data_IF_916910397776
#
_entry.id   IF_916910397776
#
_cell.length_a   1.000
_cell.length_b   1.000
_cell.length_c   1.000
_cell.angle_alpha   90.00
_cell.angle_beta   90.00
_cell.angle_gamma   90.00
#
_symmetry.space_group_name_H-M   'P 1'
#
loop_
_entity.id
_entity.type
_entity.pdbx_description
1 polymer ?
#
# COMPACT_ATOMS: atom_id res chain seq x y z
N UNK A 1 14.42 -5.47 15.87
CA UNK A 1 14.71 -5.61 14.19
C UNK A 1 13.76 -4.49 13.52
N UNK A 2 14.01 -3.91 12.24
CA UNK A 2 12.84 -3.31 11.78
C UNK A 2 11.21 -3.45 11.98
N UNK A 3 11.88 -4.91 10.86
CA UNK A 3 10.48 -5.36 10.40
C UNK A 3 9.50 -6.46 11.17
N UNK A 4 10.36 -7.10 12.05
CA UNK A 4 9.53 -7.32 13.89
C UNK A 4 9.17 -5.94 14.19
N UNK A 5 9.48 -4.89 13.89
CA UNK A 5 8.91 -3.54 15.19
C UNK A 5 7.63 -3.54 14.58
N UNK A 6 7.57 -3.34 12.94
CA UNK A 6 6.40 -2.46 12.17
C UNK A 6 5.46 -3.79 12.23
N UNK A 7 5.67 -4.90 12.40
CA UNK A 7 4.43 -5.97 12.89
C UNK A 7 4.14 -6.07 14.13
N UNK A 8 4.74 -5.43 15.11
CA UNK A 8 4.07 -5.11 16.40
C UNK A 8 3.44 -3.64 16.06
N UNK A 9 3.85 -2.82 15.61
CA UNK A 9 3.17 -1.34 15.39
C UNK A 9 1.71 -1.79 14.65
N UNK A 10 1.80 -2.58 13.44
CA UNK A 10 0.86 -3.22 12.92
C UNK A 10 -0.51 -3.59 13.47
N UNK A 11 0.47 -4.44 14.47
CA UNK A 11 -1.07 -5.47 15.71
C UNK A 11 -1.49 -4.41 16.44
N UNK A 12 -0.72 -3.34 17.46
CA UNK A 12 -1.65 -2.68 17.85
C UNK A 12 -2.40 -1.89 17.30
N UNK A 13 -2.46 -1.46 16.51
CA UNK A 13 -3.87 -1.17 15.57
C UNK A 13 -5.01 -2.16 15.19
N UNK A 14 -4.98 -3.18 15.37
CA UNK A 14 -5.97 -4.09 15.83
C UNK A 14 -6.03 -5.24 16.45
N UNK A 15 -5.55 -5.20 17.51
CA UNK A 15 -5.64 -5.72 18.81
C UNK A 15 -7.17 -6.10 19.16
N UNK A 16 -7.31 -6.89 19.77
CA UNK A 16 -9.16 -7.64 20.42
C UNK A 16 -9.73 -7.74 18.99
N UNK A 17 -9.51 -7.02 17.68
CA UNK A 17 -10.53 -6.77 16.62
C UNK A 17 -10.02 -7.89 15.87
N UNK A 18 -9.09 -8.34 15.40
CA UNK A 18 -8.40 -9.14 14.22
C UNK A 18 -7.49 -9.81 14.50
N UNK A 19 -7.08 -11.12 13.96
CA UNK A 19 -6.23 -11.93 13.80
C UNK A 19 -4.85 -11.37 13.38
N UNK A 20 -3.79 -11.83 13.64
CA UNK A 20 -2.72 -11.43 12.96
C UNK A 20 -2.69 -11.48 11.36
N UNK A 21 -3.81 -12.69 10.79
CA UNK A 21 -3.43 -12.84 9.43
C UNK A 21 -3.93 -11.48 8.13
N UNK A 22 -4.71 -10.80 9.33
CA UNK A 22 -5.59 -9.24 8.58
C UNK A 22 -4.21 -8.80 8.40
N UNK A 23 -2.85 -8.36 9.29
CA UNK A 23 -1.46 -7.31 8.71
C UNK A 23 -1.15 -8.15 7.93
N UNK A 24 -0.75 -9.65 7.66
CA UNK A 24 -0.06 -10.11 7.01
C UNK A 24 -1.06 -10.29 5.17
N UNK A 25 -2.68 -9.90 5.19
CA UNK A 25 -3.10 -9.43 4.15
C UNK A 25 -3.19 -8.07 3.89
N UNK A 26 -2.91 -7.02 4.40
CA UNK A 26 -2.63 -6.06 4.16
C UNK A 26 -1.03 -5.49 3.84
N UNK A 27 -0.10 -6.60 4.40
CA UNK A 27 1.25 -5.86 3.79
C UNK A 27 1.37 -6.65 2.22
N UNK A 28 0.60 -7.76 2.15
CA UNK A 28 0.71 -8.48 1.08
C UNK A 28 -0.20 -7.88 -0.33
N UNK A 29 -1.18 -6.90 0.49
CA UNK A 29 -2.01 -6.02 -0.65
C UNK A 29 -2.70 -7.18 -1.02
N UNK A 30 -3.65 -8.17 -0.85
CA UNK A 30 -4.61 -8.95 -0.88
C UNK A 30 -5.81 -8.05 -1.02
N UNK A 31 -6.37 -8.33 -2.44
CA UNK A 31 -7.66 -8.09 -3.17
C UNK A 31 -8.72 -8.27 -2.90
N UNK A 32 -9.44 -8.45 -1.44
CA UNK A 32 -10.32 -8.67 -1.08
C UNK A 32 -11.00 -7.69 -0.47
N UNK A 33 -12.19 -7.58 -0.52
CA UNK A 33 -13.28 -6.50 0.53
C UNK A 33 -13.26 -6.19 1.98
N UNK A 34 -12.34 -6.85 2.61
CA UNK A 34 -12.02 -7.46 3.82
C UNK A 34 -10.82 -7.00 4.10
N UNK A 35 -9.83 -6.52 3.52
CA UNK A 35 -9.24 -6.38 3.60
C UNK A 35 -8.51 -5.00 3.09
N UNK A 36 -9.50 -4.59 2.36
CA UNK A 36 -9.42 -3.04 1.72
C UNK A 36 -10.01 -2.52 3.21
N UNK A 37 -11.30 -2.88 3.17
CA UNK A 37 -11.70 -2.54 4.51
C UNK A 37 -11.20 -2.38 5.60
N UNK A 38 -10.64 -3.22 6.15
CA UNK A 38 -9.30 -3.54 7.25
C UNK A 38 -8.66 -2.58 7.46
N UNK A 39 -8.00 -2.53 5.99
CA UNK A 39 -7.25 -1.04 6.32
C UNK A 39 -7.02 0.33 6.31
N UNK A 40 -8.29 0.68 5.83
CA UNK A 40 -9.26 1.58 6.57
C UNK A 40 -8.88 1.80 7.66
N UNK A 41 -10.02 0.88 8.50
CA UNK A 41 -10.86 1.02 9.46
C UNK A 41 -10.07 0.85 10.58
N UNK A 42 -8.87 0.38 10.20
CA UNK A 42 -7.51 0.08 11.52
C UNK A 42 -6.65 1.62 10.86
N UNK A 43 -6.57 2.03 10.01
CA UNK A 43 -5.80 3.54 9.78
C UNK A 43 -4.71 2.82 9.36
N UNK A 44 -4.51 1.21 8.72
CA UNK A 44 -3.25 1.06 7.81
C UNK A 44 -3.16 0.93 6.56
N UNK A 45 -4.15 1.90 5.75
CA UNK A 45 -4.06 1.95 4.12
C UNK A 45 -2.51 2.10 3.84
N UNK A 46 -1.62 3.17 4.13
CA UNK A 46 -0.43 3.36 4.74
C UNK A 46 0.56 2.15 3.99
N UNK A 47 0.28 0.47 4.98
CA UNK A 47 0.88 -0.42 4.58
C UNK A 47 0.66 -1.13 3.58
N UNK A 48 -0.62 -1.13 3.05
CA UNK A 48 -1.30 -1.84 2.08
C UNK A 48 -0.45 -2.29 1.10
N UNK A 49 -0.30 -3.15 0.97
CA UNK A 49 0.73 -3.86 -0.58
C UNK A 49 2.16 -3.78 -0.15
N UNK A 50 2.94 -3.08 0.56
CA UNK A 50 4.16 -2.23 0.39
C UNK A 50 4.90 -3.87 0.60
N UNK A 51 4.69 -5.14 0.72
CA UNK A 51 5.30 -6.28 0.63
C UNK A 51 4.22 -7.20 0.09
N UNK A 52 4.60 -7.60 -1.37
CA UNK A 52 3.45 -8.71 -2.02
C UNK A 52 3.91 -9.74 -2.51
N UNK A 53 5.73 -10.09 -2.12
CA UNK A 53 5.95 -10.95 -2.03
C UNK A 53 6.36 -11.42 -0.74
N UNK A 54 6.18 -11.37 0.37
CA UNK A 54 5.66 -12.22 1.39
C UNK A 54 4.82 -12.81 1.71
N UNK A 55 5.69 -14.07 2.14
CA UNK A 55 4.97 -15.59 2.44
C UNK A 55 4.75 -15.57 3.54
N UNK A 56 3.02 -16.69 3.69
CA UNK A 56 2.53 -17.05 4.81
C UNK A 56 3.68 -17.77 6.01
N UNK A 57 4.30 -18.74 5.64
CA UNK A 57 5.88 -19.31 6.35
C UNK A 57 6.50 -17.98 6.89
N UNK A 58 6.91 -16.95 5.84
CA UNK A 58 7.90 -16.39 6.61
C UNK A 58 7.23 -15.37 7.69
N UNK A 59 5.78 -14.91 7.56
CA UNK A 59 5.25 -13.54 8.39
C UNK A 59 5.21 -14.76 9.51
N UNK A 60 4.58 -15.69 9.88
CA UNK A 60 4.14 -16.71 10.74
C UNK A 60 5.52 -16.84 11.44
N UNK A 61 6.68 -17.13 10.87
CA UNK A 61 8.19 -17.53 11.65
C UNK A 61 8.08 -15.95 12.53
N UNK A 62 8.18 -15.08 11.89
CA UNK A 62 8.33 -13.24 12.79
C UNK A 62 7.10 -13.58 14.14
N UNK A 63 5.72 -14.03 13.67
CA UNK A 63 4.91 -13.72 14.72
C UNK A 63 5.69 -14.90 15.85
N UNK A 64 5.76 -16.06 15.65
CA UNK A 64 6.52 -17.50 16.85
C UNK A 64 7.66 -16.43 17.32
N UNK A 65 8.59 -15.82 16.41
CA UNK A 65 9.80 -15.03 17.07
C UNK A 65 9.37 -13.71 18.05
N UNK A 66 8.31 -13.00 18.01
CA UNK A 66 7.62 -12.63 18.46
C UNK A 66 7.62 -12.86 19.71
N UNK A 67 6.46 -13.75 19.72
CA UNK A 67 6.01 -14.77 21.03
C UNK A 67 7.76 -15.29 21.50
N UNK A 68 8.49 -16.16 20.91
CA UNK A 68 9.47 -16.50 21.52
C UNK A 68 10.22 -15.31 22.85
N UNK A 69 9.92 -14.07 22.26
CA UNK A 69 10.53 -13.10 22.81
C UNK A 69 9.98 -12.42 23.88
N UNK A 70 8.61 -12.84 24.18
CA UNK A 70 7.71 -12.14 24.92
C UNK A 70 7.22 -11.15 24.76
N UNK A 71 7.13 -10.85 23.51
CA UNK A 71 6.59 -9.56 22.97
C UNK A 71 5.00 -9.36 22.87
N UNK A 72 4.86 -11.11 22.55
CA UNK A 72 3.42 -11.20 22.01
C UNK A 72 3.00 -12.46 22.59
N UNK A 73 1.71 -12.82 23.04
CA UNK A 73 1.04 -13.80 23.18
C UNK A 73 -0.24 -14.33 22.43
N UNK A 74 -0.32 -16.06 22.98
CA UNK A 74 -2.10 -15.98 22.23
C UNK A 74 -3.20 -16.16 23.35
N UNK A 75 -4.20 -15.56 22.90
CA UNK A 75 -5.65 -16.12 24.35
C UNK A 75 -6.56 -16.23 23.13
N UNK A 76 -6.96 -17.59 23.04
CA UNK A 76 -7.34 -18.13 21.98
C UNK A 76 -7.39 -17.44 20.34
N UNK A 77 -8.15 -17.49 19.70
CA UNK A 77 -7.88 -17.13 18.13
C UNK A 77 -7.43 -15.68 17.96
N UNK A 78 -6.78 -14.98 19.35
CA UNK A 78 -6.17 -13.66 18.82
C UNK A 78 -4.80 -13.09 19.43
N UNK A 79 -4.37 -12.85 18.84
CA UNK A 79 -2.94 -12.53 19.22
C UNK A 79 -2.83 -11.20 20.04
N UNK A 80 -1.99 -10.72 21.46
CA UNK A 80 -2.10 -9.76 21.97
C UNK A 80 -0.65 -9.59 22.28
N UNK A 81 -0.29 -7.87 22.12
CA UNK A 81 0.79 -7.42 22.37
C UNK A 81 1.31 -7.47 24.30
N UNK A 82 2.06 -7.65 24.68
CA UNK A 82 2.89 -7.46 26.09
C UNK A 82 2.99 -6.31 26.25
N UNK A 83 3.23 -6.03 27.81
CA UNK A 83 3.30 -4.68 27.88
C UNK A 83 5.06 -3.92 27.93
N UNK A 84 5.72 -4.69 27.14
CA UNK A 84 7.19 -4.57 26.72
C UNK A 84 6.57 -4.17 25.12
N UNK A 85 6.05 -4.79 24.56
CA UNK A 85 5.36 -4.54 23.14
C UNK A 85 4.85 -3.09 23.24
N UNK A 86 4.12 -2.82 23.70
CA UNK A 86 3.10 -1.48 24.17
C UNK A 86 4.41 -0.62 24.27
N UNK A 87 5.75 -0.56 25.28
CA UNK A 87 6.75 0.25 25.60
C UNK A 87 7.44 0.53 24.25
N UNK A 88 7.79 -0.66 23.32
CA UNK A 88 8.91 -0.51 22.38
C UNK A 88 8.06 -0.23 21.12
N UNK A 89 6.32 0.22 20.82
CA UNK A 89 5.83 0.78 20.05
C UNK A 89 5.86 2.61 20.60
N UNK A 90 6.02 2.87 21.87
CA UNK A 90 5.98 3.88 22.18
C UNK A 90 7.45 4.82 21.79
N UNK A 91 8.48 4.35 21.15
CA UNK A 91 9.71 4.46 20.93
C UNK A 91 9.25 5.29 19.56
N UNK A 92 9.28 6.47 18.97
CA UNK A 92 9.19 6.75 17.94
C UNK A 92 9.75 7.07 16.77
N UNK A 93 11.20 6.70 17.36
CA UNK A 93 12.56 7.17 16.24
C UNK A 93 12.90 6.22 15.60
N UNK A 94 11.91 4.76 15.76
CA UNK A 94 12.20 3.69 14.82
C UNK A 94 12.07 3.24 13.20
N UNK A 95 11.28 4.56 12.93
CA UNK A 95 10.54 4.66 11.74
C UNK A 95 10.09 5.92 11.27
N UNK A 96 10.29 6.78 11.71
CA UNK A 96 10.36 8.31 11.85
C UNK A 96 11.03 8.57 10.50
N UNK A 97 11.97 8.06 9.62
CA UNK A 97 12.53 8.27 8.09
C UNK A 97 11.68 7.25 7.36
N UNK A 98 10.41 6.86 7.21
CA UNK A 98 9.92 5.52 7.13
C UNK A 98 8.72 6.17 6.29
N UNK A 99 8.41 6.96 4.76
CA UNK A 99 7.53 7.02 4.25
C UNK A 99 6.63 6.01 3.48
N UNK A 100 5.45 5.52 4.03
CA UNK A 100 4.32 4.68 3.20
C UNK A 100 3.27 5.25 2.47
N UNK A 101 3.10 5.18 1.37
CA UNK A 101 1.43 5.05 0.94
C UNK A 101 0.85 4.25 0.19
N UNK A 102 1.01 3.02 0.56
CA UNK A 102 0.56 1.20 -0.08
C UNK A 102 -0.78 1.86 -0.82
N UNK A 103 -1.30 2.19 -0.11
CA UNK A 103 -3.33 2.46 -0.91
C UNK A 103 -2.85 3.14 -2.31
N UNK A 104 -1.75 4.24 -2.65
CA UNK A 104 -1.85 4.94 -3.80
C UNK A 104 -1.12 4.52 -4.49
N UNK A 105 -0.10 3.61 -4.15
CA UNK A 105 1.96 3.47 -4.36
C UNK A 105 1.95 1.75 -4.30
N UNK A 106 1.23 1.09 -4.27
CA UNK A 106 1.75 -0.14 -4.21
C UNK A 106 1.51 -0.90 -5.39
N UNK A 107 0.78 -0.61 -6.22
CA UNK A 107 0.07 -1.34 -7.30
C UNK A 107 1.54 -0.48 -8.44
N UNK A 108 2.40 0.81 -8.61
CA UNK A 108 3.07 1.80 -9.59
C UNK A 108 4.41 1.39 -8.84
N UNK A 109 4.51 1.38 -7.36
CA UNK A 109 6.08 1.78 -6.91
C UNK A 109 7.35 0.83 -7.32
N UNK A 110 7.08 -0.80 -7.61
CA UNK A 110 7.71 -1.35 -8.03
C UNK A 110 7.86 -1.57 -9.42
N UNK A 111 6.89 -0.99 -10.87
CA UNK A 111 6.87 -0.75 -11.85
C UNK A 111 7.86 0.51 -12.23
N UNK A 112 7.66 1.27 -11.29
CA UNK A 112 8.15 2.73 -11.31
C UNK A 112 9.90 2.40 -11.17
N UNK A 113 10.08 1.39 -10.13
CA UNK A 113 11.33 1.56 -9.72
C UNK A 113 12.26 0.20 -11.18
N UNK A 114 11.64 -0.52 -11.46
CA UNK A 114 12.38 -0.96 -12.42
C UNK A 114 12.65 -0.26 -13.75
N UNK A 115 11.31 0.34 -13.86
CA UNK A 115 11.61 1.76 -15.27
C UNK A 115 12.67 2.71 -14.97
N UNK A 116 12.76 3.09 -13.93
CA UNK A 116 13.67 4.05 -13.66
C UNK A 116 15.11 3.21 -13.09
N UNK A 117 15.52 1.73 -13.01
CA UNK A 117 16.65 1.04 -13.08
C UNK A 117 17.04 0.77 -14.46
N UNK A 118 16.39 0.30 -15.07
CA UNK A 118 16.55 0.29 -16.67
C UNK A 118 17.04 1.30 -17.83
N UNK A 119 16.30 2.72 -16.76
CA UNK A 119 16.45 4.11 -17.57
C UNK A 119 18.26 4.24 -17.38
N UNK A 120 17.91 4.42 -16.12
CA UNK A 120 19.59 4.74 -15.64
C UNK A 120 20.79 4.24 -16.36
N UNK A 121 20.70 2.47 -16.25
CA UNK A 121 21.66 1.82 -16.98
C UNK A 121 21.64 1.78 -18.56
N UNK A 122 20.42 2.22 -19.22
CA UNK A 122 20.25 2.53 -21.12
C UNK A 122 21.35 3.75 -20.94
N UNK A 123 21.03 4.80 -20.38
CA UNK A 123 21.45 6.46 -20.43
C UNK A 123 22.71 6.22 -20.15
N UNK A 124 23.38 5.48 -19.33
CA UNK A 124 24.99 5.07 -18.92
C UNK A 124 25.60 4.62 -20.03
N UNK A 125 24.98 3.73 -20.29
CA UNK A 125 25.30 2.45 -21.48
C UNK A 125 25.56 3.77 -22.98
N UNK A 126 24.35 4.06 -22.96
CA UNK A 126 24.29 4.79 -24.66
C UNK A 126 25.33 6.11 -24.38
N UNK A 127 25.49 6.65 -23.36
CA UNK A 127 26.57 7.92 -23.62
C UNK A 127 27.79 7.58 -24.15
N UNK A 128 28.01 6.13 -22.94
CA UNK A 128 29.39 6.04 -23.52
C UNK A 128 29.52 5.38 -25.21
N UNK A 129 28.44 5.24 -25.75
CA UNK A 129 28.32 4.63 -27.28
C UNK A 129 28.58 3.00 -27.01
N UNK A 130 28.00 2.41 -26.23
CA UNK A 130 27.71 0.97 -26.05
C UNK A 130 26.31 0.38 -26.08
N UNK A 131 25.84 0.31 -27.32
CA UNK A 131 24.93 0.11 -27.71
C UNK A 131 23.90 -1.05 -27.16
N UNK A 132 25.13 -2.65 -27.25
CA UNK A 132 24.67 -3.65 -26.67
C UNK A 132 25.36 -3.89 -25.37
N UNK A 133 24.44 -4.09 -24.63
CA UNK A 133 24.28 -4.67 -23.09
C UNK A 133 22.96 -5.67 -22.88
N UNK A 134 23.09 -6.49 -21.73
CA UNK A 134 22.11 -7.26 -21.47
C UNK A 134 21.10 -6.17 -20.49
N UNK A 135 20.23 -5.77 -20.81
CA UNK A 135 18.80 -5.15 -20.09
C UNK A 135 18.66 -5.79 -18.53
N UNK A 136 19.09 -5.04 -17.24
CA UNK A 136 18.20 -5.22 -15.86
C UNK A 136 17.16 -5.77 -16.11
N UNK A 137 16.54 -5.77 -16.65
CA UNK A 137 14.91 -5.93 -16.79
C UNK A 137 14.33 -6.57 -18.48
N UNK A 138 13.71 -7.94 -18.49
CA UNK A 138 13.28 -8.26 -19.34
C UNK A 138 12.14 -8.31 -19.94
N UNK A 139 10.97 -7.52 -18.77
CA UNK A 139 9.90 -6.86 -19.05
C UNK A 139 9.63 -6.18 -20.52
N UNK A 140 9.28 -6.73 -21.45
CA UNK A 140 8.56 -6.08 -22.34
C UNK A 140 8.27 -4.39 -22.43
N UNK A 141 7.30 -4.08 -21.00
CA UNK A 141 6.48 -3.27 -20.85
C UNK A 141 7.43 -2.09 -20.28
N UNK A 142 8.41 -2.69 -19.42
CA UNK A 142 9.28 -1.81 -18.93
C UNK A 142 10.58 -1.44 -19.72
N UNK A 143 11.04 -1.75 -21.03
CA UNK A 143 11.80 -1.86 -21.61
C UNK A 143 10.91 -1.24 -22.99
N UNK A 144 9.73 -1.09 -23.81
CA UNK A 144 9.13 0.09 -24.32
C UNK A 144 9.00 1.41 -23.89
N UNK A 145 8.80 1.15 -22.53
CA UNK A 145 8.35 2.58 -22.31
C UNK A 145 10.12 3.63 -21.81
N UNK A 146 10.70 2.22 -21.38
CA UNK A 146 12.09 3.29 -20.90
C UNK A 146 12.66 3.55 -22.68
N UNK A 147 12.50 3.04 -23.34
CA UNK A 147 12.55 3.34 -24.98
C UNK A 147 11.95 4.79 -24.98
N UNK A 148 10.94 5.03 -25.09
CA UNK A 148 10.20 5.88 -24.93
C UNK A 148 10.49 7.18 -24.61
N UNK A 149 10.94 7.20 -23.20
CA UNK A 149 11.41 8.29 -22.27
C UNK A 149 12.87 8.74 -22.91
N UNK A 150 13.73 7.91 -23.40
CA UNK A 150 15.29 7.91 -23.64
C UNK A 150 14.82 8.52 -25.17
N UNK A 151 13.90 8.48 -26.20
CA UNK A 151 13.90 9.12 -27.23
C UNK A 151 12.99 10.78 -26.71
N UNK A 152 11.73 10.73 -26.25
CA UNK A 152 11.30 12.18 -25.61
C UNK A 152 11.98 12.74 -24.96
N UNK A 153 12.97 12.54 -24.19
CA UNK A 153 13.96 13.46 -23.19
C UNK A 153 14.94 13.75 -23.91
N UNK A 154 15.25 13.10 -24.68
CA UNK A 154 16.83 13.71 -25.82
C UNK A 154 18.04 13.62 -24.43
N UNK A 155 17.69 12.54 -23.34
CA UNK A 155 18.86 12.23 -22.68
C UNK A 155 20.43 11.89 -23.21
N UNK A 156 20.27 11.40 -24.78
CA UNK A 156 21.83 10.79 -24.81
C UNK A 156 22.40 12.06 -25.35
N UNK A 157 21.64 12.96 -26.32
CA UNK A 157 22.28 14.22 -26.64
C UNK A 157 22.74 15.15 -25.73
N UNK A 158 21.93 14.97 -24.37
CA UNK A 158 22.31 15.87 -23.34
C UNK A 158 23.33 15.32 -22.43
N UNK A 159 23.97 14.41 -22.44
CA UNK A 159 24.81 13.33 -21.77
C UNK A 159 24.29 13.43 -20.46
N UNK A 160 22.70 13.09 -20.64
CA UNK A 160 22.18 12.33 -19.43
C UNK A 160 21.79 13.30 -18.33
N UNK A 161 22.26 14.48 -18.64
CA UNK A 161 22.03 15.76 -17.50
C UNK A 161 20.78 16.42 -16.82
N UNK A 162 19.83 15.72 -17.95
CA UNK A 162 17.83 16.05 -17.36
C UNK A 162 17.90 14.99 -15.75
N UNK A 163 18.58 13.31 -16.14
CA UNK A 163 18.00 12.26 -15.59
C UNK A 163 18.85 12.50 -13.74
N UNK A 164 20.04 12.92 -14.30
CA UNK A 164 21.13 13.08 -13.08
C UNK A 164 20.44 14.14 -11.97
N UNK A 165 20.04 15.53 -12.89
CA UNK A 165 19.25 16.56 -12.23
C UNK A 165 18.39 15.94 -11.19
N UNK A 166 17.56 15.42 -11.93
CA UNK A 166 16.37 14.58 -10.98
C UNK A 166 16.34 13.90 -10.11
N UNK A 167 17.73 12.80 -10.17
CA UNK A 167 18.09 11.75 -9.54
C UNK A 167 18.70 12.51 -8.13
N UNK A 168 19.41 13.82 -8.52
CA UNK A 168 20.68 14.19 -7.75
C UNK A 168 19.28 14.67 -6.50
N UNK A 169 18.38 15.34 -6.95
CA UNK A 169 17.48 16.02 -5.64
C UNK A 169 16.62 14.68 -5.30
N UNK A 170 16.03 13.51 -6.31
CA UNK A 170 15.62 12.59 -5.30
C UNK A 170 16.40 12.24 -4.30
N UNK A 171 17.23 11.70 -4.34
CA UNK A 171 18.88 11.40 -3.29
C UNK A 171 18.87 12.11 -2.14
N UNK A 172 18.71 13.79 -1.89
CA UNK A 172 18.54 14.37 -1.32
C UNK A 172 17.24 14.54 -0.17
N UNK A 173 16.55 13.71 -0.66
CA UNK A 173 15.17 13.71 0.57
C UNK A 173 15.41 12.68 1.28
N UNK A 174 16.55 11.61 1.36
CA UNK A 174 16.67 10.73 2.15
C UNK A 174 17.93 10.94 2.50
N UNK A 175 18.06 9.84 3.84
CA UNK A 175 19.52 9.97 4.55
C UNK A 175 20.25 8.93 3.86
N UNK A 176 21.37 9.06 4.35
CA UNK A 176 22.60 8.74 3.34
C UNK A 176 22.91 7.29 3.56
N UNK A 177 22.32 6.92 4.51
CA UNK A 177 21.87 4.91 4.49
C UNK A 177 21.06 4.60 3.42
N UNK A 178 19.78 5.22 3.11
CA UNK A 178 18.60 5.04 2.23
C UNK A 178 19.30 5.41 0.87
N UNK A 179 20.31 6.63 0.60
CA UNK A 179 20.76 6.94 -0.82
C UNK A 179 21.75 5.82 -1.04
N UNK A 180 22.77 4.93 -0.40
CA UNK A 180 23.47 4.57 -0.59
C UNK A 180 22.80 2.82 -0.85
N UNK A 181 21.86 2.27 -0.39
CA UNK A 181 21.45 1.16 -0.83
C UNK A 181 20.37 1.57 -1.73
N UNK A 182 20.02 2.29 -2.19
CA UNK A 182 19.06 3.09 -3.69
C UNK A 182 20.41 3.13 -4.84
N UNK A 183 21.45 3.59 -4.27
CA UNK A 183 22.25 3.96 -5.78
C UNK A 183 23.21 2.09 -5.72
N UNK A 184 23.29 1.66 -4.83
CA UNK A 184 23.89 0.25 -4.68
C UNK A 184 23.54 -0.91 -6.11
N UNK A 185 21.62 -0.38 -5.96
CA UNK A 185 20.96 -0.99 -6.80
C UNK A 185 21.04 -0.95 -8.36
N UNK A 186 21.33 0.63 -8.66
CA UNK A 186 21.60 0.72 -10.13
C UNK A 186 22.65 0.36 -10.38
N UNK A 187 22.46 -0.39 -11.70
CA UNK A 187 23.68 -0.52 -12.49
C UNK A 187 23.48 0.57 -13.92
N UNK A 188 25.17 0.48 -13.82
CA UNK A 188 25.45 1.58 -14.75
C UNK A 188 26.79 1.18 -15.79
N UNK A 189 27.15 1.94 -16.91
CA UNK A 189 28.10 1.06 -17.66
C UNK A 189 29.76 0.96 -17.07
N UNK A 190 29.79 1.07 -16.19
CA UNK A 190 31.17 0.58 -15.18
C UNK A 190 30.98 0.41 -14.17
N UNK A 191 29.34 -0.40 -13.69
CA UNK A 191 29.55 -0.66 -12.24
C UNK A 191 27.90 -1.53 -12.70
N UNK A 192 28.26 -2.70 -11.87
CA UNK A 192 26.81 -3.68 -12.19
C UNK A 192 26.31 -3.68 -10.54
N UNK A 193 24.85 -3.48 -10.65
CA UNK A 193 24.24 -3.03 -9.75
C UNK A 193 24.02 -4.38 -8.22
N UNK A 194 23.77 -3.87 -7.35
CA UNK A 194 23.80 -5.28 -6.53
C UNK A 194 21.61 -5.51 -6.29
N UNK A 195 21.86 -7.22 -6.28
CA UNK A 195 20.44 -7.82 -6.05
C UNK A 195 19.90 -7.16 -4.45
N UNK A 196 18.86 -7.35 -4.03
CA UNK A 196 18.35 -6.84 -2.93
C UNK A 196 19.20 -8.19 -2.32
N UNK A 197 19.51 -9.24 -1.81
CA UNK A 197 20.65 -10.17 -0.82
C UNK A 197 21.88 -9.79 -1.01
N UNK A 198 22.67 -8.80 -2.23
CA UNK A 198 23.65 -9.08 -1.62
C UNK A 198 24.05 -7.45 -1.15
N UNK A 199 23.09 -6.74 -1.18
CA UNK A 199 22.60 -5.40 -0.52
C UNK A 199 22.45 -5.58 1.12
N UNK A 200 21.56 -6.62 1.44
CA UNK A 200 21.59 -6.79 2.63
C UNK A 200 22.75 -7.69 3.19
N UNK A 201 23.68 -8.53 2.97
CA UNK A 201 24.80 -8.62 2.87
C UNK A 201 25.87 -7.50 3.23
N UNK A 202 25.66 -6.88 2.43
CA UNK A 202 26.52 -5.63 2.82
C UNK A 202 26.50 -4.54 3.55
N UNK A 203 25.06 -4.53 4.20
CA UNK A 203 24.73 -3.66 5.32
C UNK A 203 25.00 -4.46 6.28
N UNK A 204 24.78 -5.65 6.36
CA UNK A 204 24.71 -6.86 7.46
C UNK A 204 22.97 -6.38 8.11
N UNK A 205 22.23 -6.66 7.13
CA UNK A 205 20.25 -6.04 7.52
C UNK A 205 20.10 -7.54 6.99
N UNK A 206 18.64 -7.97 7.64
CA UNK A 206 18.11 -8.99 6.96
C UNK A 206 17.94 -8.22 5.60
N UNK A 207 17.37 -8.89 4.67
CA UNK A 207 16.88 -9.10 3.14
C UNK A 207 15.38 -8.02 3.13
N UNK A 208 14.64 -7.99 3.94
CA UNK A 208 13.29 -7.75 4.58
C UNK A 208 13.61 -6.17 4.89
N UNK A 209 14.47 -5.58 5.32
CA UNK A 209 14.64 -4.74 6.13
C UNK A 209 14.62 -3.84 5.20
N UNK A 210 16.38 -4.26 4.29
CA UNK A 210 16.76 -3.07 2.77
C UNK A 210 15.34 -3.42 1.63
N UNK A 211 14.45 -4.22 1.89
CA UNK A 211 13.22 -3.92 1.07
C UNK A 211 12.19 -3.04 1.34
N UNK A 212 12.00 -2.97 2.78
CA UNK A 212 11.27 -1.53 3.18
C UNK A 212 12.10 -0.41 3.10
N UNK A 213 13.72 -0.03 3.40
CA UNK A 213 13.92 1.21 2.95
C UNK A 213 13.78 1.23 1.22
N UNK A 214 13.76 0.56 0.58
CA UNK A 214 13.78 0.66 -0.82
C UNK A 214 12.37 0.83 -1.48
N UNK A 215 11.22 0.34 -0.37
CA UNK A 215 9.95 0.55 -0.63
C UNK A 215 9.96 2.02 -0.45
N UNK A 216 9.99 2.31 0.62
CA UNK A 216 9.56 3.67 1.39
C UNK A 216 10.34 4.61 0.62
N UNK A 217 11.58 4.78 0.24
CA UNK A 217 12.00 5.56 -0.84
C UNK A 217 11.65 6.12 -1.72
N UNK A 218 11.00 4.73 -2.82
CA UNK A 218 10.33 4.84 -3.68
C UNK A 218 9.07 5.14 -3.70
N UNK A 219 8.38 5.20 -2.44
CA UNK A 219 6.85 6.00 -2.12
C UNK A 219 7.20 7.16 -1.80
N UNK A 220 8.13 7.66 -1.16
CA UNK A 220 8.61 8.89 -1.23
C UNK A 220 8.74 9.74 -2.43
N UNK A 221 9.54 9.23 -3.02
CA UNK A 221 9.82 9.68 -4.85
C UNK A 221 8.72 9.47 -5.20
N UNK A 222 8.24 8.99 -5.66
CA UNK A 222 7.08 9.05 -6.35
C UNK A 222 5.85 9.98 -5.83
N UNK A 223 5.69 10.33 -4.64
CA UNK A 223 5.14 11.19 -4.18
C UNK A 223 5.48 12.96 -4.67
N UNK A 224 7.13 13.28 -4.05
CA UNK A 224 7.71 14.29 -4.49
C UNK A 224 7.61 14.82 -6.42
N UNK A 225 7.90 13.43 -7.16
CA UNK A 225 7.46 13.94 -8.33
C UNK A 225 5.91 14.11 -8.95
N UNK A 226 5.06 13.55 -8.09
CA UNK A 226 3.77 13.71 -8.38
C UNK A 226 3.18 15.74 -7.65
N UNK A 227 4.16 15.96 -6.90
CA UNK A 227 3.75 17.13 -6.27
C UNK A 227 4.06 18.22 -7.05
N UNK A 228 5.27 17.55 -8.03
CA UNK A 228 6.14 18.93 -8.45
C UNK A 228 6.88 17.84 -9.80
N UNK A 229 5.99 17.78 -10.87
CA UNK A 229 5.97 17.26 -11.97
C UNK A 229 7.29 18.22 -12.80
N UNK A 230 6.43 19.27 -13.00
CA UNK A 230 7.70 20.02 -13.55
C UNK A 230 9.19 19.80 -13.31
N UNK A 231 9.65 19.73 -12.35
CA UNK A 231 10.83 19.70 -11.91
C UNK A 231 11.76 17.99 -12.22
N UNK A 232 10.44 17.28 -12.07
CA UNK A 232 11.03 15.79 -12.47
C UNK A 232 10.29 15.53 -13.50
N UNK A 233 10.52 15.97 -14.87
CA UNK A 233 9.63 15.92 -16.11
C UNK A 233 10.15 14.43 -16.65
N UNK A 234 11.62 13.81 -16.42
CA UNK A 234 12.14 12.60 -17.24
C UNK A 234 11.46 11.60 -16.27
N UNK A 235 11.37 10.93 -14.94
CA UNK A 235 10.51 10.68 -13.97
C UNK A 235 9.21 10.59 -13.86
N UNK A 236 8.62 11.70 -14.22
CA UNK A 236 7.12 11.62 -14.12
C UNK A 236 6.29 11.53 -15.46
N UNK A 237 7.06 10.77 -16.36
CA UNK A 237 6.94 10.25 -17.25
C UNK A 237 6.36 8.99 -17.69
N UNK A 238 7.11 7.90 -16.28
CA UNK A 238 6.69 6.76 -16.10
C UNK A 238 5.29 6.30 -15.16
N UNK A 239 4.90 7.83 -14.62
CA UNK A 239 3.36 8.06 -13.97
C UNK A 239 2.33 8.67 -14.58
N UNK A 240 2.56 9.17 -15.53
CA UNK A 240 1.46 9.88 -16.25
C UNK A 240 0.13 8.89 -17.06
N UNK A 241 0.32 7.73 -17.54
CA UNK A 241 -0.50 6.57 -17.42
C UNK A 241 -0.99 5.84 -16.31
N UNK A 242 -0.88 6.16 -15.29
CA UNK A 242 -1.26 5.35 -14.10
C UNK A 242 -2.77 5.67 -14.09
N UNK A 243 -3.13 4.33 -14.36
CA UNK A 243 -5.15 4.33 -13.42
C UNK A 243 -5.32 4.83 -12.42
N UNK A 244 -5.63 6.02 -11.93
CA UNK A 244 -5.95 6.83 -10.62
C UNK A 244 -6.76 6.04 -9.81
N UNK A 245 -7.89 5.41 -10.33
CA UNK A 245 -8.94 4.06 -9.77
C UNK A 245 -8.31 3.75 -8.70
N UNK A 246 -8.70 3.99 -7.55
CA UNK A 246 -8.16 3.30 -6.19
C UNK A 246 -9.36 1.99 -5.96
N UNK A 247 -9.91 1.69 -7.38
CA UNK A 247 -10.86 0.69 -6.84
C UNK A 247 -9.95 -0.65 -7.70
N UNK A 248 -10.61 -1.69 -7.28
CA UNK A 248 -10.45 -3.29 -8.20
C UNK A 248 -10.83 -3.11 -9.47
N UNK A 249 -10.23 -3.65 -10.26
CA UNK A 249 -11.22 -3.44 -11.68
C UNK A 249 -12.62 -3.95 -12.18
N UNK A 250 -12.36 -5.48 -10.64
CA UNK A 250 -14.13 -5.65 -10.09
C UNK A 250 -14.76 -5.14 -10.00
N UNK A 251 -14.70 -3.85 -8.97
CA UNK A 251 -15.50 -3.11 -7.91
C UNK A 251 -15.69 -2.14 -8.66
N UNK A 252 -14.97 -1.96 -10.01
CA UNK A 252 -14.81 -0.37 -11.11
C UNK A 252 -15.92 -1.02 -11.80
N UNK A 253 -16.06 -2.04 -12.57
CA UNK A 253 -17.50 -2.62 -13.49
C UNK A 253 -18.57 -2.79 -12.53
N UNK A 254 -18.27 -2.96 -11.31
CA UNK A 254 -20.25 -2.94 -10.36
C UNK A 254 -20.14 -1.66 -10.10
N UNK A 255 -19.17 -0.54 -10.25
CA UNK A 255 -19.91 1.32 -10.06
C UNK A 255 -20.33 1.28 -11.71
N UNK A 256 -19.51 0.79 -12.38
CA UNK A 256 -20.60 1.46 -13.43
C UNK A 256 -21.50 1.45 -13.82
N UNK A 257 -21.58 -0.41 -13.59
CA UNK A 257 -23.26 -0.76 -13.52
C UNK A 257 -24.16 -0.14 -12.50
N UNK A 258 -24.43 0.43 -11.10
CA UNK A 258 -24.51 0.93 -10.31
C UNK A 258 -24.48 2.42 -11.27
N UNK A 259 -24.29 3.21 -11.70
CA UNK A 259 -24.18 4.33 -12.29
C UNK A 259 -25.32 4.65 -13.30
N UNK A 260 -25.55 3.24 -13.90
CA UNK A 260 -26.32 2.72 -15.27
C UNK A 260 -27.69 2.40 -14.44
N UNK A 261 -28.21 2.86 -12.95
CA UNK A 261 -29.47 2.46 -12.42
C UNK A 261 -29.17 0.60 -12.34
N UNK A 262 -28.69 -0.38 -12.66
CA UNK A 262 -28.71 -1.79 -12.16
C UNK A 262 -28.58 -1.72 -11.18
N UNK A 263 -30.06 -2.62 -10.25
CA UNK A 263 -30.14 -3.42 -8.98
C UNK A 263 -28.84 -4.34 -8.74
N UNK A 264 -28.77 -4.04 -7.60
CA UNK A 264 -27.51 -5.68 -7.01
C UNK A 264 -27.83 -6.76 -7.59
N UNK A 265 -29.12 -7.23 -7.78
CA UNK A 265 -29.82 -8.58 -8.67
C UNK A 265 -29.59 -9.03 -9.85
N UNK A 266 -30.00 -7.20 -10.61
CA UNK A 266 -29.24 -7.03 -11.88
C UNK A 266 -27.85 -7.23 -12.17
N UNK A 267 -27.51 -6.33 -11.35
CA UNK A 267 -25.73 -6.29 -11.53
C UNK A 267 -25.09 -7.87 -11.63
N UNK A 268 -25.29 -8.60 -10.49
CA UNK A 268 -25.28 -10.27 -10.32
C UNK A 268 -25.97 -11.39 -11.06
N UNK A 269 -26.75 -11.21 -12.09
CA UNK A 269 -27.17 -11.64 -13.18
C UNK A 269 -26.26 -11.42 -14.17
N UNK A 270 -26.32 -10.12 -14.71
CA UNK A 270 -25.33 -9.53 -15.95
C UNK A 270 -23.82 -10.13 -15.58
N UNK A 271 -23.27 -9.91 -14.20
CA UNK A 271 -21.99 -9.96 -14.10
C UNK A 271 -21.79 -11.65 -14.19
N UNK A 272 -22.48 -12.33 -14.00
CA UNK A 272 -22.44 -13.84 -13.28
C UNK A 272 -21.68 -13.90 -12.04
N UNK A 273 -22.17 -13.72 -11.14
CA UNK A 273 -21.23 -12.95 -10.05
C UNK A 273 -22.25 -13.79 -8.89
N UNK A 274 -22.03 -14.31 -7.53
CA UNK A 274 -22.79 -13.99 -6.47
C UNK A 274 -23.26 -12.77 -6.27
N UNK A 275 -24.61 -12.32 -5.35
CA UNK A 275 -24.97 -11.29 -4.69
C UNK A 275 -24.17 -10.88 -3.76
N UNK A 276 -23.39 -11.45 -3.16
CA UNK A 276 -22.30 -11.61 -1.90
C UNK A 276 -21.28 -11.03 -2.44
N UNK A 277 -20.86 -11.11 -3.84
CA UNK A 277 -19.43 -10.37 -4.43
C UNK A 277 -19.86 -9.13 -4.91
N UNK A 278 -21.28 -8.84 -4.80
CA UNK A 278 -21.55 -7.52 -5.59
C UNK A 278 -21.71 -6.36 -4.48
N UNK A 279 -22.32 -6.91 -3.28
CA UNK A 279 -22.11 -6.52 -1.95
C UNK A 279 -20.89 -6.36 -1.60
N UNK A 280 -19.50 -7.19 -1.80
CA UNK A 280 -18.18 -7.10 -1.53
C UNK A 280 -17.88 -5.71 -2.27
N UNK A 281 -17.93 -5.54 -3.60
CA UNK A 281 -17.71 -4.51 -4.45
C UNK A 281 -17.90 -3.45 -4.18
N UNK A 282 -19.41 -3.14 -3.66
CA UNK A 282 -19.81 -2.23 -2.86
C UNK A 282 -19.50 -1.31 -1.80
N UNK A 283 -19.30 -2.09 -0.90
CA UNK A 283 -18.55 -1.86 0.43
C UNK A 283 -16.93 -1.30 -0.01
N UNK A 284 -16.18 -1.67 -1.04
CA UNK A 284 -15.22 -1.31 -1.16
C UNK A 284 -15.41 -0.13 -1.94
N UNK A 285 -16.56 0.11 -2.71
CA UNK A 285 -16.81 1.35 -3.40
C UNK A 285 -16.77 2.55 -2.26
N UNK A 286 -17.73 2.85 -1.47
CA UNK A 286 -18.07 3.12 -0.30
C UNK A 286 -16.96 3.50 0.52
N UNK A 287 -16.10 2.48 0.70
CA UNK A 287 -14.63 2.71 1.45
C UNK A 287 -13.69 3.83 0.90
N UNK A 288 -13.94 3.32 -0.49
CA UNK A 288 -12.76 4.62 -1.23
C UNK A 288 -13.11 5.71 -1.86
N UNK A 289 -14.70 5.57 -2.21
CA UNK A 289 -15.56 6.97 -2.73
C UNK A 289 -15.92 7.43 -1.26
N UNK A 290 -15.96 8.14 -1.06
CA UNK A 290 -16.62 9.27 0.09
C UNK A 290 -18.10 9.74 -0.27
N UNK A 291 -18.13 10.11 -1.53
CA UNK A 291 -19.16 10.75 -2.14
C UNK A 291 -20.39 9.62 -2.55
N UNK A 292 -20.13 8.29 -3.18
CA UNK A 292 -20.81 7.11 -3.49
C UNK A 292 -21.99 6.95 -2.32
N UNK A 293 -23.63 7.22 -2.44
CA UNK A 293 -24.24 7.15 -1.81
C UNK A 293 -25.08 5.72 -1.36
N UNK A 294 -24.74 5.33 0.17
CA UNK A 294 -24.82 4.14 0.58
C UNK A 294 -26.88 4.47 1.15
N UNK A 295 -27.75 5.75 0.73
CA UNK A 295 -28.86 5.32 1.17
C UNK A 295 -29.88 4.99 0.67
N UNK A 296 -29.15 3.65 -0.59
CA UNK A 296 -30.39 3.06 -1.09
C UNK A 296 -30.07 1.64 -0.48
N UNK A 297 -28.89 1.80 0.23
CA UNK A 297 -28.36 0.04 0.66
C UNK A 297 -28.96 0.29 2.84
N UNK A 298 -28.68 1.50 2.94
CA UNK A 298 -29.03 1.32 4.30
C UNK A 298 -29.57 2.98 4.61
N UNK A 299 -30.73 2.14 5.59
CA UNK A 299 -32.05 3.57 5.51
C UNK A 299 -31.09 4.21 6.84
N UNK A 300 -31.45 5.62 6.90
CA UNK A 300 -30.99 6.12 8.32
C UNK A 300 -31.55 5.66 9.30
N UNK A 301 -32.59 4.83 9.69
CA UNK A 301 -32.76 4.73 10.65
C UNK A 301 -31.75 2.96 11.17
N UNK A 302 -31.66 2.24 10.49
CA UNK A 302 -30.36 1.11 10.20
C UNK A 302 -29.61 1.68 10.61
N UNK A 303 -29.11 2.71 9.84
CA UNK A 303 -27.53 3.45 9.30
C UNK A 303 -27.33 4.15 11.42
N UNK A 304 -28.01 4.80 12.26
CA UNK A 304 -28.70 5.04 13.79
C UNK A 304 -28.02 3.82 14.62
N UNK A 305 -28.91 2.82 14.37
CA UNK A 305 -28.81 1.71 15.16
C UNK A 305 -27.29 0.85 14.98
N UNK A 306 -26.77 0.63 14.10
CA UNK A 306 -25.47 0.42 13.70
C UNK A 306 -24.48 1.15 14.28
N UNK A 307 -24.56 2.71 13.85
CA UNK A 307 -23.83 3.81 14.53
C UNK A 307 -23.71 3.49 16.59
N UNK A 308 -25.00 3.38 16.79
CA UNK A 308 -25.40 3.71 18.51
C UNK A 308 -24.56 1.93 18.88
N UNK A 309 -24.95 1.01 18.18
CA UNK A 309 -24.22 -0.53 18.60
C UNK A 309 -22.38 -0.40 18.42
N UNK A 310 -22.10 0.39 17.07
CA UNK A 310 -20.85 0.53 17.13
C UNK A 310 -20.20 1.50 18.60
N UNK A 311 -21.12 2.40 18.89
CA UNK A 311 -20.26 3.48 19.83
C UNK A 311 -20.54 2.79 21.26
N UNK A 312 -21.21 1.80 22.11
CA UNK A 312 -21.38 1.43 22.78
C UNK A 312 -20.50 0.41 23.24
N UNK A 313 -20.04 -0.59 21.59
CA UNK A 313 -19.14 -1.86 22.21
C UNK A 313 -17.65 -1.46 22.09
N UNK A 314 -17.29 0.15 21.88
CA UNK A 314 -16.40 0.14 20.70
C UNK A 314 -15.09 -0.94 20.61
N UNK A 315 -16.19 -1.65 19.46
CA UNK A 315 -15.63 -2.64 18.72
C UNK A 315 -16.03 -2.38 17.33
N UNK A 316 -14.98 -3.24 16.08
CA UNK A 316 -15.16 -3.43 15.08
C UNK A 316 -15.37 -4.82 14.52
N UNK A 317 -15.03 -5.34 15.50
CA UNK A 317 -15.58 -7.23 15.11
C UNK A 317 -17.39 -7.26 14.38
N UNK A 318 -17.55 -7.50 13.53
CA UNK A 318 -18.75 -7.57 12.71
C UNK A 318 -19.82 -8.59 13.67
N UNK A 319 -19.64 -9.41 13.66
CA UNK A 319 -20.26 -10.43 14.77
C UNK A 319 -20.97 -9.61 15.87
N UNK A 320 -19.77 -9.48 16.90
CA UNK A 320 -20.38 -8.75 18.34
C UNK A 320 -21.37 -7.09 17.82
N UNK A 321 -21.29 -6.72 16.92
CA UNK A 321 -21.53 -5.72 16.34
C UNK A 321 -23.14 -5.93 16.26
N UNK A 322 -23.47 -7.41 14.97
CA UNK A 322 -24.89 -8.09 14.80
C UNK A 322 -25.51 -8.57 15.97
N UNK A 323 -25.02 -9.46 16.80
CA UNK A 323 -25.48 -9.71 18.22
C UNK A 323 -26.45 -8.59 18.94
N UNK A 324 -25.57 -7.33 18.63
CA UNK A 324 -26.77 -6.06 19.36
C UNK A 324 -27.92 -5.54 18.33
N UNK A 325 -27.83 -6.25 17.16
CA UNK A 325 -28.70 -5.54 16.59
C UNK A 325 -29.87 -6.56 16.16
N UNK A 326 -31.20 -6.39 15.57
CA UNK A 326 -32.70 -6.55 14.91
C UNK A 326 -32.23 -7.75 13.78
N UNK A 327 -32.37 -8.96 13.81
CA UNK A 327 -32.49 -9.87 12.89
C UNK A 327 -32.39 -9.26 11.17
N UNK A 328 -33.19 -8.69 10.86
CA UNK A 328 -33.28 -8.04 10.01
C UNK A 328 -32.39 -6.81 9.27
N UNK A 329 -30.90 -6.58 10.45
CA UNK A 329 -29.93 -5.66 10.13
C UNK A 329 -28.91 -6.86 9.15
N UNK A 330 -28.31 -6.84 8.22
CA UNK A 330 -27.58 -7.86 7.60
C UNK A 330 -25.95 -7.43 8.13
N UNK A 331 -25.30 -8.08 7.61
CA UNK A 331 -23.56 -7.83 7.38
C UNK A 331 -23.45 -7.09 6.67
N UNK A 332 -23.74 -7.30 5.14
CA UNK A 332 -24.04 -5.81 4.31
C UNK A 332 -24.21 -4.65 5.04
N UNK A 333 -25.40 -4.29 5.71
CA UNK A 333 -25.15 -3.00 6.19
C UNK A 333 -24.65 -2.42 7.18
N UNK A 334 -24.41 -3.79 8.01
CA UNK A 334 -23.23 -3.03 9.28
C UNK A 334 -21.68 -2.62 8.87
N UNK A 335 -21.38 -3.43 7.42
CA UNK A 335 -19.80 -3.13 6.78
C UNK A 335 -20.11 -1.70 6.44
N UNK A 336 -21.16 -1.37 4.99
CA UNK A 336 -21.45 -0.52 4.53
C UNK A 336 -21.50 1.00 5.70
N UNK A 337 -22.17 0.91 6.73
CA UNK A 337 -21.72 2.03 7.81
C UNK A 337 -20.75 1.81 8.43
N UNK A 338 -19.95 1.24 8.49
CA UNK A 338 -18.24 1.20 9.42
C UNK A 338 -17.64 1.61 7.90
N UNK A 339 -17.64 1.55 6.65
CA UNK A 339 -16.79 2.20 5.69
C UNK A 339 -17.26 3.76 5.97
N UNK A 340 -19.00 3.94 6.21
CA UNK A 340 -18.42 5.64 6.19
C UNK A 340 -18.44 6.38 7.39
N UNK A 341 -18.45 5.74 8.51
CA UNK A 341 -18.26 6.38 9.95
C UNK A 341 -16.43 6.35 10.09
N UNK A 342 -15.70 5.23 9.67
CA UNK A 342 -14.07 5.27 9.06
C UNK A 342 -14.17 6.57 8.40
N UNK A 343 -14.22 6.90 7.03
CA UNK A 343 -13.85 8.17 6.39
C UNK A 343 -14.58 9.11 7.27
N UNK A 344 -15.70 9.60 7.83
CA UNK A 344 -16.01 10.43 8.77
C UNK A 344 -14.93 10.68 9.72
N UNK A 345 -14.31 10.35 10.34
CA UNK A 345 -13.47 9.95 11.75
C UNK A 345 -12.29 10.40 10.65
N UNK A 346 -11.72 10.33 9.97
CA UNK A 346 -10.27 10.64 9.07
C UNK A 346 -10.51 12.17 8.78
N UNK A 347 -11.55 12.47 8.69
CA UNK A 347 -11.87 14.01 7.79
C UNK A 347 -11.83 15.20 9.52
N UNK A 348 -12.54 14.58 10.14
CA UNK A 348 -12.18 15.28 11.67
C UNK A 348 -10.95 15.52 11.80
N UNK A 349 -10.19 14.32 12.02
CA UNK A 349 -8.79 14.42 12.52
C UNK A 349 -7.84 14.91 11.40
N UNK A 350 -8.23 14.85 10.25
CA UNK A 350 -7.21 16.22 9.38
C UNK A 350 -7.82 17.83 9.59
N UNK A 351 -8.78 18.03 9.66
CA UNK A 351 -9.16 18.95 9.92
C UNK A 351 -8.99 19.45 11.39
N UNK A 352 -8.99 18.76 12.70
CA UNK A 352 -8.15 18.99 13.94
C UNK A 352 -6.84 18.68 14.29
N UNK A 353 -5.94 19.14 12.79
CA UNK A 353 -4.40 19.36 13.04
C UNK A 353 -3.42 18.21 13.37
N UNK A 354 -4.38 17.54 13.52
CA UNK A 354 -3.66 16.07 13.79
C UNK A 354 -2.82 15.45 13.00
N UNK A 355 -2.42 15.63 11.77
CA UNK A 355 -1.62 15.13 11.09
C UNK A 355 -0.49 14.66 11.53
N UNK A 356 -0.20 13.04 10.79
CA UNK A 356 1.16 12.27 11.02
C UNK A 356 1.75 12.30 10.44
#
# INVERSE_FOLDING_TARGET
>A
MLFERLILYLLSYIENQRTTSSIYHILKGKKSAQTIQDSQLFRLSPYLGILPKLSKDEFDYYIDRLISKGLLFNSGELTYLTEEAHKLNKEEQWFSNLYFNGEKYSQIALPFYRKLQLLVQSTSHLIKGQNNFLPVSDNDEVQRDVKNVLKESQLISSNGEGLYQELHQLFQLVDEKRANLMMMSFTGADQVGLSLNQIASEFNQPERVVQLHIISTVHLWIEYILKDHNHFPVCYKFLMNRNETSLTHSAQMTYEKIDQGYTVEQIAYVRHLKRSTIEDHIVEIATKDQAFKIDEYVSQRVYSLIEDAINRLTTKRLKLIKEQLPEDVTYFQIRLTLARLGAERHKQEVQDGQSF
#
